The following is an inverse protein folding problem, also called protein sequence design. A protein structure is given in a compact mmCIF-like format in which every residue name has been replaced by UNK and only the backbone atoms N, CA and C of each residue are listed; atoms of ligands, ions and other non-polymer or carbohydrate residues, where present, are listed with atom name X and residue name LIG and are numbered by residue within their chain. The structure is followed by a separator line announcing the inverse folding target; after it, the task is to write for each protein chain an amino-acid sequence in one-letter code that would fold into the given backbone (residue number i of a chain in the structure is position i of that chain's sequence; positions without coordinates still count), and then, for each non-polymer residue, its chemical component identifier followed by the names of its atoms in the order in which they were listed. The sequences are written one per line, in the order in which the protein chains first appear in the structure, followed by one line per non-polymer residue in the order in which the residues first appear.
data_IF_161032547465
#
_entry.id   IF_161032547465
#
_cell.length_a   1.000
_cell.length_b   1.000
_cell.length_c   1.000
_cell.angle_alpha   90.00
_cell.angle_beta   90.00
_cell.angle_gamma   90.00
#
_symmetry.space_group_name_H-M   'P 1'
#
loop_
_entity.id
_entity.type
_entity.pdbx_description
1 polymer ?
#
# COMPACT_ATOMS: atom_id res chain seq x y z
N UNK A 1 20.22 -41.94 -21.32
CA UNK A 1 19.07 -40.91 -19.95
C UNK A 1 20.01 -39.47 -19.75
N UNK A 2 18.69 -38.74 -20.73
CA UNK A 2 19.24 -37.00 -20.96
C UNK A 2 18.16 -36.77 -19.82
N UNK A 3 17.57 -36.88 -19.15
CA UNK A 3 16.06 -36.51 -17.89
C UNK A 3 17.58 -36.40 -17.00
N UNK A 4 18.88 -36.52 -16.66
CA UNK A 4 19.13 -36.10 -15.63
C UNK A 4 20.60 -35.48 -16.01
N UNK A 5 20.54 -34.01 -15.74
CA UNK A 5 21.81 -33.08 -15.93
C UNK A 5 22.67 -33.31 -14.82
N UNK A 6 24.52 -33.24 -15.51
CA UNK A 6 24.95 -33.76 -14.91
C UNK A 6 25.37 -32.81 -13.50
N UNK A 7 26.29 -33.54 -12.52
CA UNK A 7 26.23 -32.03 -11.56
C UNK A 7 27.70 -32.41 -11.14
N UNK A 8 28.49 -31.24 -10.36
CA UNK A 8 29.67 -30.94 -10.62
C UNK A 8 30.24 -31.37 -8.94
N UNK A 9 30.71 -32.36 -9.09
CA UNK A 9 31.32 -33.13 -7.84
C UNK A 9 32.10 -32.03 -6.42
N UNK A 10 33.17 -31.12 -7.03
CA UNK A 10 33.69 -30.19 -6.78
C UNK A 10 32.63 -29.24 -5.53
N UNK A 11 31.53 -28.53 -6.58
CA UNK A 11 30.33 -27.41 -6.03
C UNK A 11 29.24 -28.22 -4.60
N UNK A 12 29.62 -30.09 -4.71
CA UNK A 12 28.42 -30.45 -3.65
C UNK A 12 30.16 -31.04 -2.55
N UNK A 13 31.24 -30.68 -2.68
CA UNK A 13 31.93 -30.72 -1.46
C UNK A 13 32.01 -29.37 -0.68
N UNK A 14 32.02 -28.46 -1.51
CA UNK A 14 32.21 -26.93 -0.92
C UNK A 14 31.06 -26.24 0.02
N UNK A 15 29.94 -26.77 -0.77
CA UNK A 15 28.48 -26.47 -0.01
C UNK A 15 28.16 -27.09 0.93
N UNK A 16 28.14 -26.38 1.99
CA UNK A 16 27.38 -27.35 3.24
C UNK A 16 26.12 -27.59 3.36
N UNK A 17 25.57 -28.06 4.35
CA UNK A 17 24.23 -28.14 4.52
C UNK A 17 23.83 -27.24 5.14
N UNK A 18 24.37 -26.41 5.63
CA UNK A 18 23.32 -24.59 5.77
C UNK A 18 23.44 -24.24 4.92
N UNK A 19 24.53 -24.05 4.16
CA UNK A 19 24.20 -23.21 2.80
C UNK A 19 23.15 -23.67 1.57
N UNK A 20 22.83 -25.47 1.97
CA UNK A 20 21.82 -26.11 0.67
C UNK A 20 20.72 -25.51 1.60
N UNK A 21 20.71 -24.95 2.72
CA UNK A 21 19.25 -25.05 3.51
C UNK A 21 18.75 -23.40 3.49
N UNK A 22 19.86 -22.62 3.02
CA UNK A 22 19.37 -21.35 3.71
C UNK A 22 18.62 -20.38 2.84
N UNK A 23 17.78 -19.93 3.12
CA UNK A 23 16.62 -19.32 2.29
C UNK A 23 16.69 -17.35 2.47
N UNK A 24 16.68 -17.04 1.44
CA UNK A 24 16.68 -16.05 1.48
C UNK A 24 15.59 -15.09 2.57
N UNK A 25 15.50 -13.92 3.06
CA UNK A 25 14.17 -13.40 3.79
C UNK A 25 13.18 -12.46 3.05
N UNK A 26 12.52 -12.70 3.39
CA UNK A 26 11.19 -11.76 2.70
C UNK A 26 11.42 -10.52 2.68
N UNK A 27 12.36 -9.39 2.30
CA UNK A 27 12.46 -8.56 2.47
C UNK A 27 10.97 -7.43 1.92
N UNK A 28 10.90 -6.38 2.99
CA UNK A 28 9.52 -5.71 2.36
C UNK A 28 9.91 -4.22 1.55
N UNK A 29 9.18 -4.06 0.27
CA UNK A 29 9.15 -2.79 -0.51
C UNK A 29 8.76 -1.50 0.32
N UNK A 30 9.07 -0.50 -0.06
CA UNK A 30 8.72 0.72 0.27
C UNK A 30 7.76 1.16 -0.56
N UNK A 31 6.46 1.33 -0.58
CA UNK A 31 5.41 1.51 -1.24
C UNK A 31 5.00 2.57 -0.94
N UNK A 32 4.90 3.70 -1.89
CA UNK A 32 4.31 5.25 -1.35
C UNK A 32 3.08 4.96 -1.33
N UNK A 33 2.73 6.13 -0.01
CA UNK A 33 1.51 5.82 0.42
C UNK A 33 0.10 6.30 -0.45
N UNK A 34 0.67 7.43 -0.91
CA UNK A 34 0.07 8.13 -2.00
C UNK A 34 -0.60 7.09 -3.54
N UNK A 35 -0.01 5.63 -3.39
CA UNK A 35 -0.38 4.77 -4.43
C UNK A 35 -1.40 4.10 -3.89
N UNK A 36 -1.40 4.24 -2.25
CA UNK A 36 -2.42 3.21 -1.58
C UNK A 36 -3.65 3.83 -1.50
N UNK A 37 -4.75 2.70 -1.71
CA UNK A 37 -6.25 3.36 -1.29
C UNK A 37 -5.98 3.41 0.16
N UNK A 38 -7.07 4.91 0.31
CA UNK A 38 -7.53 5.20 1.61
C UNK A 38 -8.47 4.06 2.30
N UNK A 39 -8.58 3.55 3.51
CA UNK A 39 -9.30 2.54 4.22
C UNK A 39 -10.30 3.34 4.91
N UNK A 40 -9.79 4.36 5.22
CA UNK A 40 -10.95 5.10 5.84
C UNK A 40 -11.82 6.00 5.53
N UNK A 41 -12.09 5.79 3.63
CA UNK A 41 -12.64 6.80 2.69
C UNK A 41 -14.29 5.96 3.35
N UNK A 42 -14.78 7.17 3.50
CA UNK A 42 -16.53 6.86 4.29
C UNK A 42 -17.52 7.31 3.01
N UNK A 43 -16.99 7.72 1.74
CA UNK A 43 -17.82 8.14 0.36
C UNK A 43 -17.48 7.29 -0.76
N UNK A 44 -17.12 5.98 -0.09
CA UNK A 44 -17.31 4.69 -1.31
C UNK A 44 -16.44 5.02 -2.36
N UNK A 45 -15.22 5.79 -2.31
CA UNK A 45 -13.69 6.43 -2.90
C UNK A 45 -13.06 5.05 -2.56
N UNK A 46 -13.41 3.93 -1.86
CA UNK A 46 -11.99 3.19 -1.14
C UNK A 46 -11.06 2.51 -2.31
N UNK A 47 -11.50 2.15 -3.08
CA UNK A 47 -11.19 1.89 -4.82
C UNK A 47 -9.77 2.56 -5.31
N UNK A 48 -9.87 4.04 -4.95
CA UNK A 48 -9.14 4.97 -5.58
C UNK A 48 -8.06 5.44 -4.53
N UNK A 49 -6.43 5.94 -5.62
CA UNK A 49 -5.45 5.88 -4.41
C UNK A 49 -5.53 7.08 -3.98
N UNK A 50 -5.16 7.66 -3.04
CA UNK A 50 -5.09 9.19 -2.29
C UNK A 50 -4.50 10.19 -3.23
N UNK A 51 -3.92 9.64 -3.87
CA UNK A 51 -3.13 11.26 -5.48
C UNK A 51 -4.40 11.11 -6.17
N UNK A 52 -5.26 10.18 -6.71
CA UNK A 52 -6.28 10.14 -7.54
C UNK A 52 -7.93 10.72 -6.66
N UNK A 53 -7.89 10.62 -5.38
CA UNK A 53 -8.95 11.43 -4.79
C UNK A 53 -8.92 12.94 -4.83
N UNK A 54 -7.18 12.95 -4.85
CA UNK A 54 -7.12 14.11 -4.47
C UNK A 54 -7.22 15.54 -5.98
N UNK A 55 -7.46 14.85 -7.10
CA UNK A 55 -7.67 14.91 -8.64
C UNK A 55 -9.23 15.43 -8.64
N UNK A 56 -9.94 14.98 -7.49
CA UNK A 56 -11.66 15.11 -7.76
C UNK A 56 -11.95 16.18 -7.08
N UNK A 57 -12.55 17.17 -8.03
CA UNK A 57 -13.07 18.49 -7.56
C UNK A 57 -14.45 18.30 -6.94
N UNK A 58 -14.51 18.25 -4.98
CA UNK A 58 -15.50 18.12 -4.12
C UNK A 58 -16.21 19.25 -4.23
N UNK A 59 -16.19 20.56 -4.17
CA UNK A 59 -16.76 21.63 -3.86
C UNK A 59 -17.78 21.91 -5.20
N UNK A 60 -18.91 22.06 -4.27
CA UNK A 60 -20.53 22.29 -4.75
C UNK A 60 -20.71 23.99 -4.51
N UNK A 61 -19.69 24.44 -3.94
CA UNK A 61 -20.19 25.99 -3.39
C UNK A 61 -21.74 25.81 -2.70
N UNK A 62 -22.56 24.90 -2.11
CA UNK A 62 -24.15 24.76 -1.44
C UNK A 62 -23.90 25.61 0.04
N UNK A 63 -22.51 25.95 0.68
CA UNK A 63 -22.58 27.23 1.32
C UNK A 63 -23.02 28.17 1.11
N UNK A 64 -23.45 28.84 -0.20
CA UNK A 64 -23.97 29.74 -0.60
C UNK A 64 -25.76 29.66 -0.59
N UNK A 65 -26.44 28.53 -0.42
CA UNK A 65 -27.61 28.72 -0.02
C UNK A 65 -28.32 28.51 1.24
N UNK A 66 -27.29 28.23 2.35
CA UNK A 66 -28.02 28.44 4.00
C UNK A 66 -27.04 28.95 4.46
N UNK A 67 -25.92 30.39 4.40
CA UNK A 67 -24.99 30.64 5.29
C UNK A 67 -25.10 30.84 7.26
N UNK A 68 -26.15 30.59 7.17
CA UNK A 68 -26.58 30.15 8.39
C UNK A 68 -25.72 28.58 9.26
N UNK A 69 -25.89 28.01 8.38
CA UNK A 69 -25.79 26.32 9.01
C UNK A 69 -24.22 25.92 8.78
N UNK A 70 -23.41 26.72 7.87
CA UNK A 70 -22.47 27.07 8.00
C UNK A 70 -21.36 27.30 9.24
N UNK A 71 -21.82 27.45 10.02
CA UNK A 71 -21.42 27.62 11.50
C UNK A 71 -21.48 26.76 12.67
N UNK A 72 -21.98 25.73 12.51
CA UNK A 72 -22.36 24.49 13.72
C UNK A 72 -21.07 23.39 13.45
N UNK A 73 -20.22 23.67 12.63
CA UNK A 73 -19.18 22.30 12.31
C UNK A 73 -17.68 22.30 13.42
N UNK A 74 -17.71 24.09 13.77
CA UNK A 74 -16.42 24.41 14.54
C UNK A 74 -16.46 24.17 15.97
N UNK A 75 -17.45 23.17 16.57
CA UNK A 75 -17.58 23.33 17.86
C UNK A 75 -17.88 21.77 18.89
N UNK A 76 -17.09 20.76 17.94
CA UNK A 76 -16.99 19.59 18.85
C UNK A 76 -15.91 18.88 18.80
N UNK A 77 -14.49 19.72 19.68
CA UNK A 77 -13.42 19.10 19.67
C UNK A 77 -13.08 19.55 20.79
N UNK A 78 -13.35 19.70 21.89
CA UNK A 78 -12.97 20.40 22.91
C UNK A 78 -13.47 19.93 24.31
N UNK A 79 -12.60 18.26 24.89
CA UNK A 79 -12.39 18.15 26.09
C UNK A 79 -10.54 17.65 26.32
#
# INVERSE_FOLDING_TARGET
MDSQAPSDGYLLEVIDNTWRQDELPHDQIIVPVENLPDLEADNGDSHLTLKEQEQKWNDLALSSLAPELALTDQNIGGI
#
